data_IF_507382533537
#
_entry.id   IF_507382533537
#
_cell.length_a   1.000
_cell.length_b   1.000
_cell.length_c   1.000
_cell.angle_alpha   90.00
_cell.angle_beta   90.00
_cell.angle_gamma   90.00
#
_symmetry.space_group_name_H-M   'P 1'
#
loop_
_entity.id
_entity.type
_entity.pdbx_description
1 polymer ?
#
# COMPACT_ATOMS: atom_id res chain seq x y z
N UNK A 1 -5.28 15.41 -8.49
CA UNK A 1 -4.11 14.26 -8.81
C UNK A 1 -5.15 12.92 -8.58
N UNK A 2 -4.94 11.83 -9.69
CA UNK A 2 -5.82 10.55 -9.36
C UNK A 2 -4.55 9.76 -8.55
N UNK A 3 -4.65 9.29 -6.77
CA UNK A 3 -3.58 8.01 -6.55
C UNK A 3 -3.79 7.03 -7.19
N UNK A 4 -4.77 6.94 -7.85
CA UNK A 4 -4.70 5.48 -8.37
C UNK A 4 -3.84 5.45 -9.46
N UNK A 5 -3.79 6.52 -10.58
CA UNK A 5 -2.93 6.59 -11.42
C UNK A 5 -1.49 6.73 -10.96
N UNK A 6 -1.00 7.59 -9.97
CA UNK A 6 0.43 7.48 -9.11
C UNK A 6 0.50 6.16 -9.17
N UNK A 7 -0.05 5.13 -8.07
CA UNK A 7 -0.22 3.66 -7.50
C UNK A 7 0.26 3.07 -8.67
N UNK A 8 -0.24 2.77 -9.86
CA UNK A 8 -0.17 2.13 -11.23
C UNK A 8 0.99 2.36 -11.89
N UNK A 9 1.23 3.34 -11.17
CA UNK A 9 2.94 3.57 -12.57
C UNK A 9 4.07 3.27 -11.42
N UNK A 10 3.99 3.07 -9.93
CA UNK A 10 4.68 2.34 -9.63
C UNK A 10 5.27 1.34 -9.99
N UNK A 11 7.27 1.02 -10.29
CA UNK A 11 7.58 0.05 -10.19
C UNK A 11 7.30 -0.77 -9.28
N UNK A 12 6.82 -1.76 -8.70
CA UNK A 12 6.56 -2.08 -6.53
C UNK A 12 8.16 -3.28 -7.10
N UNK A 13 9.12 -2.51 -5.95
CA UNK A 13 10.07 -3.74 -5.01
C UNK A 13 9.25 -5.14 -4.51
N UNK A 14 10.06 -5.71 -4.64
CA UNK A 14 9.38 -7.53 -3.50
C UNK A 14 9.00 -6.82 -2.09
N UNK A 15 9.63 -6.06 -1.60
CA UNK A 15 9.41 -5.54 -0.30
C UNK A 15 9.41 -3.56 0.08
N UNK A 16 8.29 -3.37 0.37
CA UNK A 16 8.06 -1.99 0.77
C UNK A 16 7.19 -1.98 1.84
N UNK A 17 8.08 -0.32 2.32
CA UNK A 17 7.18 0.22 3.70
C UNK A 17 5.70 1.15 3.74
N UNK A 18 4.90 1.08 4.15
CA UNK A 18 3.74 2.19 4.16
C UNK A 18 3.78 2.27 5.14
N UNK A 19 3.69 3.64 5.10
CA UNK A 19 3.17 4.90 6.42
C UNK A 19 1.88 5.56 6.09
N UNK A 20 1.25 5.23 7.65
CA UNK A 20 -0.25 5.78 7.59
C UNK A 20 0.10 7.24 8.25
N UNK A 21 -1.17 7.65 7.76
CA UNK A 21 -1.86 9.11 8.41
C UNK A 21 -1.66 8.94 9.86
N UNK A 22 -2.04 8.21 10.33
CA UNK A 22 -2.13 8.09 12.35
C UNK A 22 -0.95 8.03 12.45
N UNK A 23 0.26 7.96 11.46
CA UNK A 23 2.40 7.44 12.15
C UNK A 23 2.06 6.25 12.16
N UNK A 24 1.46 5.16 11.89
CA UNK A 24 1.74 3.64 12.06
C UNK A 24 2.64 3.41 11.16
N UNK A 25 3.36 2.27 10.98
CA UNK A 25 3.61 1.78 9.60
C UNK A 25 4.06 0.18 9.43
N UNK A 26 4.23 -0.14 8.43
CA UNK A 26 4.06 -1.35 8.07
C UNK A 26 5.21 -1.65 7.02
N UNK A 27 5.72 -3.08 7.05
CA UNK A 27 6.95 -3.41 6.06
C UNK A 27 5.90 -4.63 5.52
N UNK A 28 5.45 -4.28 3.92
CA UNK A 28 4.56 -5.14 3.00
C UNK A 28 5.41 -6.28 2.06
N UNK A 29 4.72 -7.21 1.44
CA UNK A 29 5.60 -7.91 0.13
C UNK A 29 5.06 -7.54 -1.11
N UNK A 30 5.15 -7.46 -2.41
CA UNK A 30 4.63 -7.15 -3.18
C UNK A 30 3.86 -8.38 -4.01
N UNK A 31 4.71 -9.88 -3.11
CA UNK A 31 4.57 -11.22 -3.66
C UNK A 31 4.02 -11.32 -5.12
N UNK A 32 2.66 -12.07 -5.53
CA UNK A 32 2.46 -12.32 -6.67
C UNK A 32 2.17 -10.75 -7.97
N UNK A 33 2.01 -9.53 -7.10
CA UNK A 33 1.52 -8.58 -7.30
C UNK A 33 0.56 -7.69 -6.70
N UNK A 34 0.39 -6.30 -6.67
CA UNK A 34 -0.05 -4.84 -5.80
C UNK A 34 -1.41 -5.51 -6.27
N UNK A 35 -2.69 -5.85 -5.59
CA UNK A 35 -4.04 -5.35 -6.05
C UNK A 35 -4.72 -3.84 -6.08
N UNK A 36 -5.18 -2.88 -6.79
CA UNK A 36 -5.51 -1.62 -6.98
C UNK A 36 -6.80 -1.95 -6.95
N UNK A 37 -7.22 -0.96 -6.42
CA UNK A 37 -8.82 -1.17 -6.30
C UNK A 37 -9.50 0.59 -6.67
N UNK A 38 -9.76 1.03 -7.46
CA UNK A 38 -10.05 2.50 -7.83
C UNK A 38 -11.30 2.73 -7.12
N UNK A 39 -11.10 4.26 -7.06
CA UNK A 39 -13.00 4.21 -6.06
C UNK A 39 -13.90 4.29 -6.53
N UNK A 40 -14.14 3.78 -7.88
CA UNK A 40 -15.14 4.10 -8.58
C UNK A 40 -15.84 2.04 -8.20
N UNK A 41 -14.79 1.52 -7.97
CA UNK A 41 -14.63 -0.08 -7.66
C UNK A 41 -15.18 -0.20 -6.67
N UNK A 42 -15.02 0.42 -4.94
CA UNK A 42 -14.69 0.57 -3.78
C UNK A 42 -16.50 0.94 -3.60
N UNK A 43 -17.01 0.42 -2.43
CA UNK A 43 -18.24 0.54 -2.41
C UNK A 43 -18.24 1.58 -1.95
N UNK A 44 -17.49 2.34 -0.73
CA UNK A 44 -17.04 3.12 -0.07
C UNK A 44 -16.68 4.50 -0.96
N UNK A 45 -16.64 4.51 -1.83
CA UNK A 45 -16.12 5.33 -3.06
C UNK A 45 -14.64 5.90 -2.72
N UNK A 46 -13.67 4.98 -1.97
CA UNK A 46 -12.73 5.33 -1.22
C UNK A 46 -11.21 4.61 -2.23
N UNK A 47 -11.42 3.85 -2.24
CA UNK A 47 -10.30 2.77 -3.39
C UNK A 47 -9.36 2.36 -1.97
N UNK A 48 -8.32 1.74 -2.92
CA UNK A 48 -7.39 1.08 -1.57
C UNK A 48 -6.07 -0.02 -2.67
N UNK A 49 -5.31 -0.39 -2.14
CA UNK A 49 -4.41 -1.33 -2.71
C UNK A 49 -4.47 -2.40 -1.31
N UNK A 50 -4.32 -3.98 -2.09
CA UNK A 50 -3.89 -5.16 -1.30
C UNK A 50 -2.05 -5.32 -1.69
N UNK A 51 -2.10 -5.89 -0.48
CA UNK A 51 -0.02 -6.48 -0.34
C UNK A 51 0.01 -7.44 0.49
N UNK A 52 0.60 -8.84 0.20
CA UNK A 52 1.22 -9.30 1.32
C UNK A 52 2.18 -9.07 2.57
N UNK A 53 1.61 -9.35 3.82
CA UNK A 53 2.17 -8.96 4.68
C UNK A 53 3.52 -10.01 5.03
N UNK A 54 4.81 -9.56 5.52
CA UNK A 54 5.10 -10.77 5.75
C UNK A 54 5.09 -11.91 6.92
N UNK A 55 5.66 -12.97 6.83
CA UNK A 55 5.31 -14.00 7.31
C UNK A 55 5.80 -14.55 8.82
N UNK A 56 5.96 -13.40 9.62
CA UNK A 56 7.11 -13.18 10.43
C UNK A 56 6.77 -14.74 11.56
N UNK A 57 5.50 -15.23 11.50
CA UNK A 57 5.47 -16.52 12.45
C UNK A 57 4.74 -17.70 11.56
N UNK A 58 5.48 -18.81 12.26
CA UNK A 58 4.39 -20.06 11.63
C UNK A 58 3.02 -19.82 12.09
N UNK A 59 2.47 -19.49 12.65
CA UNK A 59 1.09 -19.51 12.93
C UNK A 59 0.50 -18.37 12.33
N UNK A 60 0.98 -17.81 11.66
CA UNK A 60 0.61 -16.56 10.57
C UNK A 60 0.46 -16.81 9.50
N UNK A 61 0.57 -18.00 8.80
CA UNK A 61 0.59 -18.30 7.75
C UNK A 61 -0.63 -18.04 6.50
N UNK A 62 -1.93 -17.64 7.23
CA UNK A 62 -2.98 -17.80 6.51
C UNK A 62 -3.60 -16.36 6.60
N UNK A 63 -2.80 -15.38 7.12
CA UNK A 63 -3.00 -13.97 6.99
C UNK A 63 -2.61 -13.30 5.40
N UNK A 64 -3.64 -13.65 4.13
CA UNK A 64 -3.33 -13.51 2.60
C UNK A 64 -2.91 -12.59 2.21
N UNK A 65 -3.50 -11.35 3.22
CA UNK A 65 -3.08 -9.92 2.05
C UNK A 65 -3.51 -8.95 2.90
N UNK A 66 -3.01 -7.72 2.95
CA UNK A 66 -3.18 -6.05 3.61
C UNK A 66 -3.71 -5.19 3.02
N UNK A 67 -5.54 -5.00 2.82
CA UNK A 67 -5.75 -3.97 2.26
C UNK A 67 -5.80 -2.79 2.98
N UNK A 68 -5.79 -1.76 1.96
CA UNK A 68 -4.98 0.11 2.62
C UNK A 68 -5.67 0.49 2.00
N UNK A 69 -6.77 1.20 2.70
CA UNK A 69 -7.49 2.50 2.05
C UNK A 69 -6.39 3.84 1.73
N UNK A 70 -6.78 4.23 0.11
CA UNK A 70 -6.23 5.33 0.34
C UNK A 70 -6.18 6.65 1.19
N UNK A 71 -7.22 6.87 1.61
CA UNK A 71 -7.02 8.01 2.98
C UNK A 71 -6.17 7.59 4.35
N UNK A 72 -5.94 6.44 4.25
CA UNK A 72 -5.02 5.77 5.34
C UNK A 72 -3.52 5.94 5.20
N UNK A 73 -3.29 5.97 3.79
CA UNK A 73 -1.91 6.54 2.98
C UNK A 73 -0.83 7.75 3.05
N UNK A 74 -0.17 8.04 3.79
CA UNK A 74 0.68 8.74 3.95
C UNK A 74 1.75 8.99 2.38
N UNK A 75 2.45 7.27 3.01
CA UNK A 75 3.52 7.87 1.67
C UNK A 75 4.35 6.00 1.70
N UNK A 76 4.65 5.25 0.83
CA UNK A 76 5.61 4.16 0.26
C UNK A 76 6.64 4.71 0.18
N UNK A 77 7.89 3.78 0.98
CA UNK A 77 9.26 3.83 0.86
C UNK A 77 9.25 2.18 0.37
N UNK A 78 10.60 2.58 -0.59
CA UNK A 78 11.32 1.58 -0.99
C UNK A 78 12.20 0.89 0.23
N UNK A 79 12.66 -0.10 0.25
CA UNK A 79 13.86 -0.98 1.76
C UNK A 79 14.69 -0.25 1.45
N UNK A 80 15.42 0.37 0.27
CA UNK A 80 16.67 1.25 0.18
C UNK A 80 16.58 2.62 0.37
N UNK A 81 14.92 2.97 1.19
CA UNK A 81 14.86 3.90 1.33
C UNK A 81 14.22 5.00 0.56
N UNK A 82 14.00 4.76 -1.00
CA UNK A 82 13.68 5.33 -2.16
C UNK A 82 12.13 5.48 -1.71
N UNK A 83 11.58 7.13 -2.04
CA UNK A 83 10.12 7.53 -1.87
C UNK A 83 9.29 7.15 -3.17
N UNK A 84 8.57 6.28 -3.12
CA UNK A 84 7.95 5.51 -4.48
C UNK A 84 6.69 6.53 -4.35
N UNK A 85 5.63 6.63 -3.30
CA UNK A 85 5.03 7.52 -3.18
C UNK A 85 5.05 8.38 -2.24
N UNK A 86 4.36 9.14 -2.26
CA UNK A 86 3.98 10.12 -1.49
C UNK A 86 2.72 11.40 -1.09
N UNK A 87 1.57 11.20 -0.60
CA UNK A 87 0.07 11.80 -0.82
C UNK A 87 0.38 13.24 -1.09
N UNK A 88 -0.16 13.85 -1.59
CA UNK A 88 -0.09 15.25 -1.38
C UNK A 88 -0.78 15.81 -0.40
N UNK A 89 0.19 16.71 0.17
CA UNK A 89 -0.33 17.79 1.31
C UNK A 89 -1.65 18.64 1.02
N UNK A 90 -2.75 18.33 1.43
CA UNK A 90 -3.93 18.70 0.43
C UNK A 90 -3.49 20.30 0.71
N UNK A 91 -3.12 21.26 0.43
CA UNK A 91 -3.07 22.90 0.40
C UNK A 91 -4.41 23.89 0.56
#
# INVERSE_FOLDING_TARGET
>A
MDLTEDLFAIDWPESFHVFYCDGGSELLLRGDGIGLTPPLDDPDGIGGFDALIPKKHPKQQHQGRRYIRYTELHKIVGVDGVILFCRPLDS
#
